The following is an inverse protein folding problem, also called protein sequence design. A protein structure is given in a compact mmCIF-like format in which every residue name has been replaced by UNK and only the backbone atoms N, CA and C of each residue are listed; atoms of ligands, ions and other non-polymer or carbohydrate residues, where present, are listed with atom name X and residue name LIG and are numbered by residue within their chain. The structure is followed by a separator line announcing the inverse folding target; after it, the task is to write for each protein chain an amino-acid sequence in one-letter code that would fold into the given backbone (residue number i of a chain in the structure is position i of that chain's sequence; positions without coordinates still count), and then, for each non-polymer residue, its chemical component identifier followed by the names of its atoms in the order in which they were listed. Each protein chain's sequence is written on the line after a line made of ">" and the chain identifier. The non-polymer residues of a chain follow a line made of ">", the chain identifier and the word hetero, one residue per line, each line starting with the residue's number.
data_IF_384664106837
#
_entry.id   IF_384664106837
#
_cell.length_a   1.000
_cell.length_b   1.000
_cell.length_c   1.000
_cell.angle_alpha   90.00
_cell.angle_beta   90.00
_cell.angle_gamma   90.00
#
_symmetry.space_group_name_H-M   'P 1'
#
loop_
_entity.id
_entity.type
_entity.pdbx_description
1 polymer ?
#
# COMPACT_ATOMS: atom_id res chain seq x y z
N UNK A 1 -11.42 -17.25 4.32
CA UNK A 1 -9.99 -17.32 4.92
C UNK A 1 -9.67 -18.00 6.33
N UNK A 2 -8.95 -18.34 6.16
CA UNK A 2 -8.17 -18.56 7.54
C UNK A 2 -8.10 -17.27 8.77
N UNK A 3 -9.33 -17.42 9.23
CA UNK A 3 -9.11 -16.54 10.92
C UNK A 3 -8.04 -17.26 11.57
N UNK A 4 -6.91 -16.34 11.47
CA UNK A 4 -5.99 -16.69 12.19
C UNK A 4 -6.57 -17.39 14.07
N UNK A 5 -5.98 -18.94 13.60
CA UNK A 5 -6.48 -19.58 14.92
C UNK A 5 -5.76 -19.22 16.50
N UNK A 6 -5.09 -17.82 16.68
CA UNK A 6 -4.21 -17.77 17.43
C UNK A 6 -4.74 -16.09 18.00
N UNK A 7 -4.46 -15.72 18.91
CA UNK A 7 -4.58 -14.32 19.46
C UNK A 7 -3.90 -13.16 18.93
N UNK A 8 -5.05 -12.21 18.68
CA UNK A 8 -4.65 -11.08 18.00
C UNK A 8 -4.22 -10.16 19.01
N UNK A 9 -2.76 -9.78 19.35
CA UNK A 9 -2.21 -8.82 19.83
C UNK A 9 -2.25 -7.65 20.13
N UNK A 10 -3.15 -7.35 20.78
CA UNK A 10 -4.28 -5.69 20.79
C UNK A 10 -2.98 -4.56 20.61
N UNK A 11 -1.73 -4.69 20.87
CA UNK A 11 -0.38 -3.53 20.57
C UNK A 11 0.24 -3.38 19.55
N UNK A 12 0.59 -4.39 18.72
CA UNK A 12 1.14 -5.23 17.35
C UNK A 12 -0.12 -4.90 16.71
N UNK A 13 -1.32 -4.72 16.47
CA UNK A 13 -2.30 -4.69 15.72
C UNK A 13 -2.58 -2.91 15.54
N UNK A 14 -2.40 -2.27 16.90
CA UNK A 14 -2.78 -1.04 16.96
C UNK A 14 -1.46 -0.79 16.30
N UNK A 15 -0.20 -1.03 16.47
CA UNK A 15 1.03 -0.61 15.55
C UNK A 15 1.05 -0.76 14.37
N UNK A 16 -0.18 -1.47 13.52
CA UNK A 16 0.16 -1.81 12.18
C UNK A 16 -1.31 -0.36 11.82
N UNK A 17 -2.01 -0.08 12.61
CA UNK A 17 -3.48 0.69 12.22
C UNK A 17 -2.58 2.00 12.43
N UNK A 18 -1.41 2.49 12.95
CA UNK A 18 -0.76 4.03 12.80
C UNK A 18 0.36 3.84 11.90
N UNK A 19 0.15 2.85 11.17
CA UNK A 19 1.19 2.79 9.70
C UNK A 19 0.05 3.07 8.75
N UNK A 20 -0.74 2.31 8.79
CA UNK A 20 -2.81 2.68 7.65
C UNK A 20 -2.73 4.66 8.01
N UNK A 21 -2.39 5.38 8.62
CA UNK A 21 -2.81 6.56 9.05
C UNK A 21 -2.08 7.60 7.87
N UNK A 22 -1.09 6.65 7.47
CA UNK A 22 -0.21 7.44 6.64
C UNK A 22 -0.54 7.17 5.14
N UNK A 23 -2.03 6.77 5.03
CA UNK A 23 -2.31 6.35 3.42
C UNK A 23 -3.22 7.82 2.89
N UNK A 24 -3.05 7.74 1.37
CA UNK A 24 -3.84 9.13 0.79
C UNK A 24 -2.79 9.91 0.72
N UNK A 25 -3.12 11.22 0.93
CA UNK A 25 -2.42 12.44 0.91
C UNK A 25 -1.80 12.85 2.49
N UNK A 26 -1.83 12.07 3.08
CA UNK A 26 -1.35 12.20 4.57
C UNK A 26 0.19 12.30 4.60
N UNK A 27 1.40 13.07 4.46
CA UNK A 27 2.41 12.36 4.03
C UNK A 27 3.46 13.10 5.47
N UNK A 28 2.75 13.29 6.58
CA UNK A 28 3.22 13.52 7.58
C UNK A 28 2.23 14.05 8.80
N UNK A 29 2.22 13.13 9.75
CA UNK A 29 1.22 13.20 10.95
C UNK A 29 1.97 13.30 12.65
N UNK A 30 1.50 14.39 12.95
CA UNK A 30 1.79 13.91 14.72
C UNK A 30 1.05 13.31 15.73
N UNK A 31 1.36 13.56 16.74
CA UNK A 31 0.54 12.32 17.93
C UNK A 31 -0.42 12.61 18.19
N UNK A 32 -1.25 14.22 17.99
CA UNK A 32 -2.76 14.25 18.05
C UNK A 32 -3.57 13.89 17.06
N UNK A 33 -2.66 14.23 15.69
CA UNK A 33 -3.74 13.85 14.39
C UNK A 33 -3.83 11.99 14.48
N UNK A 34 -2.68 11.19 14.91
CA UNK A 34 -3.09 9.79 14.68
C UNK A 34 -3.86 9.19 16.13
N UNK A 35 -3.79 10.56 16.41
CA UNK A 35 -4.67 9.95 17.99
C UNK A 35 -5.89 10.33 17.51
N UNK A 36 -6.27 11.40 17.54
CA UNK A 36 -8.07 11.05 16.92
C UNK A 36 -8.14 10.12 16.03
N UNK A 37 -7.16 10.08 14.63
CA UNK A 37 -7.57 9.60 13.77
C UNK A 37 -8.06 7.35 14.35
N UNK A 38 -7.29 7.40 15.26
CA UNK A 38 -7.36 5.67 15.71
C UNK A 38 -8.24 5.90 16.79
N UNK A 39 -8.82 7.12 17.88
CA UNK A 39 -9.62 7.16 18.74
C UNK A 39 -9.02 6.73 20.25
N UNK A 40 -7.60 7.09 19.96
CA UNK A 40 -6.77 6.10 21.71
C UNK A 40 -5.86 7.39 21.77
N UNK A 41 -5.69 7.13 23.15
CA UNK A 41 -4.87 8.24 24.06
C UNK A 41 -3.91 8.48 23.53
N UNK A 42 -2.95 9.75 23.57
CA UNK A 42 -1.42 10.49 23.55
C UNK A 42 -0.99 9.83 23.89
N UNK A 43 -1.01 9.30 25.11
CA UNK A 43 0.15 8.85 26.07
C UNK A 43 0.53 7.14 25.01
N UNK A 44 -0.75 5.93 24.95
CA UNK A 44 -0.74 4.92 23.94
C UNK A 44 -0.37 5.47 22.78
N UNK A 45 -0.51 6.19 21.80
CA UNK A 45 -0.21 6.19 20.48
C UNK A 45 1.57 6.93 20.69
N UNK A 46 1.86 7.88 21.77
CA UNK A 46 3.56 7.87 21.91
C UNK A 46 3.99 6.67 22.17
N UNK A 47 3.68 5.66 22.85
CA UNK A 47 4.83 4.48 22.80
C UNK A 47 4.79 3.58 22.13
N UNK A 48 3.54 3.61 21.01
CA UNK A 48 3.98 2.70 19.67
C UNK A 48 4.75 3.44 18.78
N UNK A 49 4.32 4.55 18.47
CA UNK A 49 5.53 5.86 17.65
C UNK A 49 6.29 5.66 18.14
N UNK A 50 7.14 5.47 19.40
CA UNK A 50 8.28 5.57 20.06
C UNK A 50 8.74 3.88 19.37
N UNK A 51 8.30 3.04 19.29
CA UNK A 51 7.88 1.75 19.10
C UNK A 51 8.89 1.34 17.25
N UNK A 52 8.11 2.11 16.93
CA UNK A 52 7.85 2.15 15.55
C UNK A 52 9.29 3.00 14.89
N UNK A 53 9.27 4.26 15.22
CA UNK A 53 10.92 4.88 15.11
C UNK A 53 11.92 4.11 15.88
N UNK A 54 11.93 3.36 16.62
CA UNK A 54 13.14 2.11 17.00
C UNK A 54 13.32 1.55 15.93
N UNK A 55 12.22 1.24 15.27
CA UNK A 55 12.41 0.04 14.44
C UNK A 55 12.39 0.69 12.67
N UNK A 56 12.46 1.90 12.86
CA UNK A 56 12.86 2.24 11.78
C UNK A 56 11.61 2.34 10.21
N UNK A 57 10.31 1.87 11.14
CA UNK A 57 9.12 1.86 10.36
C UNK A 57 8.67 3.13 10.38
N UNK A 58 8.98 4.10 11.16
CA UNK A 58 8.54 5.69 11.36
C UNK A 58 10.02 6.27 11.21
N UNK A 59 9.97 8.10 10.72
CA UNK A 59 10.89 8.68 10.71
C UNK A 59 10.11 9.75 11.17
N UNK A 60 10.96 11.03 12.14
CA UNK A 60 10.13 12.15 12.70
C UNK A 60 11.08 13.38 12.00
N UNK A 61 10.39 13.95 11.19
CA UNK A 61 10.74 15.26 10.68
C UNK A 61 11.01 16.28 11.83
N UNK A 62 12.92 16.40 11.47
CA UNK A 62 13.52 17.20 12.18
C UNK A 62 12.76 18.90 12.72
N UNK A 63 11.83 19.35 10.81
CA UNK A 63 11.63 20.46 11.43
C UNK A 63 10.27 20.68 11.83
N UNK A 64 9.35 20.29 11.73
CA UNK A 64 7.96 20.09 11.99
C UNK A 64 7.47 19.06 13.33
N UNK A 65 8.30 18.64 13.80
CA UNK A 65 7.99 17.48 14.47
C UNK A 65 7.27 16.62 14.41
N UNK A 66 6.67 16.61 13.26
CA UNK A 66 5.71 15.19 12.95
C UNK A 66 6.38 13.88 12.33
N UNK A 67 5.94 12.92 12.24
CA UNK A 67 6.01 11.49 11.52
C UNK A 67 5.77 10.88 10.33
N UNK A 68 6.34 10.57 9.61
CA UNK A 68 6.39 10.02 8.20
C UNK A 68 7.04 8.74 8.44
N UNK A 69 6.73 7.82 7.47
CA UNK A 69 6.48 6.20 6.94
C UNK A 69 8.27 6.18 6.85
N UNK A 70 8.48 5.39 7.48
CA UNK A 70 10.09 5.59 7.34
C UNK A 70 10.77 4.44 6.15
N UNK A 71 12.00 4.32 5.58
CA UNK A 71 12.87 3.78 4.72
C UNK A 71 12.24 2.56 4.56
N UNK A 72 12.78 1.73 5.93
CA UNK A 72 12.63 0.17 6.67
C UNK A 72 11.06 -0.64 6.06
N UNK A 73 10.18 0.26 5.51
CA UNK A 73 9.28 -0.44 5.12
C UNK A 73 9.13 -0.40 3.66
N UNK A 74 10.11 0.49 3.12
CA UNK A 74 10.55 0.10 1.38
C UNK A 74 11.43 -0.89 1.28
N UNK A 75 12.32 -1.34 2.01
CA UNK A 75 13.27 -2.23 2.40
C UNK A 75 12.29 -3.71 2.47
N UNK A 76 11.82 -4.04 3.06
CA UNK A 76 10.58 -4.62 3.69
C UNK A 76 9.80 -5.05 2.27
N UNK A 77 9.03 -4.32 1.83
CA UNK A 77 8.46 -3.74 0.66
C UNK A 77 9.08 -4.75 -0.46
N UNK A 78 10.39 -4.16 -1.09
CA UNK A 78 11.20 -4.46 -2.14
C UNK A 78 11.58 -6.14 -2.20
N UNK A 79 11.29 -6.57 -0.52
CA UNK A 79 11.05 -7.80 -0.96
C UNK A 79 10.38 -8.54 -1.00
N UNK A 80 9.13 -8.32 -0.57
CA UNK A 80 7.81 -8.61 -1.43
C UNK A 80 7.98 -8.86 -3.02
N UNK A 81 8.41 -7.45 -3.16
CA UNK A 81 8.34 -6.94 -5.08
C UNK A 81 9.55 -8.02 -5.83
N UNK A 82 10.38 -8.51 -5.02
CA UNK A 82 11.30 -9.57 -5.82
C UNK A 82 10.71 -10.90 -5.69
N UNK A 83 9.80 -11.77 -4.99
CA UNK A 83 9.13 -13.09 -5.23
C UNK A 83 7.90 -12.72 -5.66
N UNK A 84 7.63 -11.69 -6.82
CA UNK A 84 6.43 -11.58 -7.91
C UNK A 84 6.73 -11.92 -8.68
N UNK A 85 7.28 -13.45 -9.20
CA UNK A 85 7.47 -13.49 -10.42
C UNK A 85 6.34 -13.11 -11.82
N UNK A 86 5.20 -12.89 -11.51
CA UNK A 86 4.40 -12.74 -12.27
C UNK A 86 4.73 -11.10 -12.92
N UNK A 87 5.39 -10.24 -11.90
CA UNK A 87 5.72 -8.98 -12.53
C UNK A 87 7.23 -9.00 -13.05
N UNK A 88 7.86 -9.56 -12.79
CA UNK A 88 9.07 -10.06 -13.68
C UNK A 88 8.88 -10.64 -15.32
N UNK A 89 8.03 -11.69 -15.10
CA UNK A 89 7.59 -12.34 -16.21
C UNK A 89 6.81 -11.07 -17.31
N UNK A 90 5.93 -10.48 -16.25
CA UNK A 90 5.03 -10.10 -17.39
C UNK A 90 5.68 -8.43 -18.15
N UNK A 91 6.51 -7.99 -17.66
CA UNK A 91 7.06 -6.57 -17.64
C UNK A 91 7.74 -6.60 -19.12
N UNK A 92 7.96 -7.28 -19.45
CA UNK A 92 8.53 -7.68 -21.52
C UNK A 92 6.99 -6.85 -21.86
N UNK A 93 6.05 -7.87 -21.84
CA UNK A 93 4.99 -7.78 -22.89
C UNK A 93 4.15 -6.07 -22.14
N UNK A 94 4.43 -5.83 -21.08
CA UNK A 94 3.31 -4.73 -20.89
C UNK A 94 4.34 -3.62 -21.55
N UNK A 95 5.57 -3.71 -21.48
CA UNK A 95 6.53 -2.67 -22.21
C UNK A 95 6.57 -2.73 -23.64
N UNK A 96 5.73 -3.95 -24.44
CA UNK A 96 5.58 -4.08 -25.45
C UNK A 96 4.07 -3.44 -26.06
N UNK A 97 2.96 -3.84 -25.08
CA UNK A 97 1.63 -3.31 -25.40
C UNK A 97 1.79 -1.90 -25.15
N UNK A 98 2.70 -1.07 -23.79
CA UNK A 98 2.70 0.36 -24.01
C UNK A 98 3.29 1.13 -25.45
N UNK A 99 4.17 0.60 -25.46
CA UNK A 99 5.10 1.05 -26.83
C UNK A 99 3.82 1.08 -28.17
N UNK A 100 3.32 -0.14 -28.47
CA UNK A 100 2.43 -0.40 -29.69
C UNK A 100 0.83 0.69 -29.42
N UNK A 101 0.79 0.95 -28.52
CA UNK A 101 -0.72 1.29 -28.08
C UNK A 101 -0.21 2.88 -27.50
N UNK A 102 0.93 3.14 -27.30
CA UNK A 102 0.95 4.58 -26.60
C UNK A 102 0.06 5.04 -25.35
N UNK A 103 -0.14 3.86 -24.34
CA UNK A 103 -0.80 3.88 -23.12
C UNK A 103 -0.28 3.60 -21.71
N UNK A 104 -0.97 3.73 -20.93
CA UNK A 104 -0.33 3.39 -19.25
C UNK A 104 -0.84 1.98 -19.79
N UNK A 105 0.14 1.31 -19.35
CA UNK A 105 -0.36 -0.33 -18.79
C UNK A 105 -0.39 -0.39 -17.16
N UNK A 106 -1.44 -1.07 -17.02
CA UNK A 106 -1.26 -1.48 -15.34
C UNK A 106 -1.37 -3.14 -15.07
N UNK A 107 -0.37 -3.36 -14.01
CA UNK A 107 -0.35 -5.03 -13.98
C UNK A 107 -1.03 -4.87 -12.15
N UNK A 108 -1.94 -5.75 -11.91
CA UNK A 108 -2.55 -5.85 -10.59
C UNK A 108 -2.94 -7.16 -10.26
N UNK A 109 -2.80 -7.53 -9.11
CA UNK A 109 -3.45 -8.75 -8.31
C UNK A 109 -4.75 -8.70 -7.49
N UNK A 110 -5.31 -9.13 -7.26
CA UNK A 110 -6.47 -9.49 -7.02
C UNK A 110 -5.87 -9.67 -4.80
N UNK A 111 -6.63 -9.44 -4.05
CA UNK A 111 -6.35 -9.49 -2.64
C UNK A 111 -7.31 -8.20 -1.90
N UNK A 112 -8.55 -9.66 -1.14
CA UNK A 112 -9.20 -9.52 -0.50
C UNK A 112 -10.26 -8.27 -1.09
N UNK A 113 -11.06 -8.54 -2.13
CA UNK A 113 -11.85 -8.04 -2.65
C UNK A 113 -11.40 -6.77 -3.22
N UNK A 114 -10.05 -6.35 -3.97
CA UNK A 114 -9.79 -5.03 -4.13
C UNK A 114 -8.66 -5.63 -5.30
N UNK A 115 -8.32 -4.65 -5.88
CA UNK A 115 -7.05 -4.87 -6.76
C UNK A 115 -6.20 -4.21 -6.17
N UNK A 116 -4.76 -4.94 -6.50
CA UNK A 116 -3.63 -3.89 -6.17
C UNK A 116 -2.77 -3.87 -7.01
N UNK A 117 -1.87 -2.91 -7.68
CA UNK A 117 -1.29 -2.35 -8.48
C UNK A 117 0.13 -3.13 -8.11
N UNK A 118 0.56 -3.60 -9.18
CA UNK A 118 2.00 -4.60 -8.61
C UNK A 118 3.03 -4.46 -9.39
N UNK A 119 2.77 -3.64 -10.87
CA UNK A 119 3.50 -2.87 -11.67
C UNK A 119 2.92 -1.76 -12.82
N UNK A 120 3.27 -1.19 -12.92
CA UNK A 120 2.90 0.28 -13.96
C UNK A 120 3.71 0.48 -15.17
N UNK A 121 3.57 0.91 -16.38
CA UNK A 121 4.59 1.59 -16.87
C UNK A 121 3.72 2.75 -17.72
N UNK A 122 4.57 3.72 -17.88
CA UNK A 122 3.65 5.11 -18.35
C UNK A 122 4.09 5.02 -19.66
N UNK A 123 3.79 5.75 -20.85
CA UNK A 123 4.14 6.61 -21.31
C UNK A 123 4.64 8.00 -21.76
N UNK A 124 5.25 8.33 -22.60
CA UNK A 124 5.02 10.04 -22.93
C UNK A 124 3.57 10.73 -23.14
N UNK A 125 3.31 11.11 -22.85
CA UNK A 125 2.06 11.68 -23.40
C UNK A 125 0.37 11.15 -22.80
N UNK A 126 0.55 9.82 -22.62
CA UNK A 126 -0.35 9.10 -21.37
C UNK A 126 -1.72 9.89 -20.76
N UNK A 127 -2.78 9.42 -21.10
CA UNK A 127 -3.60 9.81 -20.31
C UNK A 127 -3.22 9.43 -18.66
N UNK A 128 -2.73 10.78 -17.78
CA UNK A 128 -2.59 10.01 -16.54
C UNK A 128 -3.08 9.62 -15.66
N UNK A 129 -3.40 8.65 -15.31
CA UNK A 129 -4.32 8.08 -14.21
C UNK A 129 -3.92 7.69 -13.02
N UNK A 130 -4.63 8.47 -12.01
CA UNK A 130 -3.72 8.71 -10.71
C UNK A 130 -3.88 6.97 -10.23
N UNK A 131 -3.42 6.27 -10.18
CA UNK A 131 -2.70 5.06 -10.19
C UNK A 131 -1.31 5.24 -9.73
N UNK A 132 -0.81 4.55 -8.70
CA UNK A 132 0.39 3.93 -7.87
C UNK A 132 0.55 2.44 -7.56
N UNK A 133 2.01 2.42 -7.89
CA UNK A 133 2.35 0.72 -7.13
C UNK A 133 2.09 0.68 -5.89
N UNK A 134 1.47 -0.62 -5.18
CA UNK A 134 1.17 -0.16 -3.94
C UNK A 134 0.03 -0.41 -3.55
N UNK A 135 -0.69 0.79 -4.83
CA UNK A 135 -2.31 1.19 -4.34
C UNK A 135 -3.09 0.27 -4.61
N UNK A 136 -4.52 -0.03 -3.72
CA UNK A 136 -5.43 -0.54 -3.89
C UNK A 136 -6.62 0.65 -5.08
N UNK A 137 -7.03 -0.66 -5.31
CA UNK A 137 -8.99 0.07 -5.57
C UNK A 137 -9.63 -1.02 -6.02
N UNK A 138 -11.07 -0.42 -6.04
CA UNK A 138 -12.18 -1.71 -5.97
C UNK A 138 -12.24 -2.22 -7.15
N UNK A 139 -12.57 -3.46 -7.00
CA UNK A 139 -12.23 -4.71 -8.16
C UNK A 139 -13.83 -4.07 -9.36
N UNK A 140 -15.20 -3.54 -8.74
CA UNK A 140 -15.88 -3.20 -9.25
C UNK A 140 -16.47 -1.80 -10.51
N UNK A 141 -15.31 -1.22 -10.07
CA UNK A 141 -15.20 0.23 -11.07
C UNK A 141 -13.98 0.04 -11.19
N UNK A 142 -13.03 -0.92 -11.34
CA UNK A 142 -12.31 -0.98 -12.26
C UNK A 142 -11.39 -2.00 -13.35
N UNK A 143 -11.16 -1.49 -14.97
CA UNK A 143 -11.20 -2.43 -15.68
C UNK A 143 -10.57 -3.48 -15.41
N UNK A 144 -9.39 -3.90 -14.86
CA UNK A 144 -8.77 -4.93 -14.47
C UNK A 144 -9.47 -5.52 -13.33
N UNK A 145 -10.01 -4.99 -12.37
CA UNK A 145 -10.79 -6.08 -11.46
C UNK A 145 -12.18 -6.53 -12.06
N UNK A 146 -12.97 -5.73 -13.18
CA UNK A 146 -13.72 -6.39 -13.87
C UNK A 146 -13.57 -7.28 -14.48
N UNK A 147 -12.32 -7.46 -15.37
CA UNK A 147 -11.75 -8.38 -16.04
C UNK A 147 -11.47 -9.94 -14.99
N UNK A 148 -10.78 -9.46 -14.05
CA UNK A 148 -10.97 -10.76 -12.62
C UNK A 148 -11.98 -11.03 -12.12
N UNK A 149 -13.06 -10.13 -12.18
CA UNK A 149 -14.22 -10.56 -11.41
C UNK A 149 -15.01 -11.34 -12.49
N UNK A 150 -14.70 -11.32 -13.51
CA UNK A 150 -15.38 -12.42 -14.72
C UNK A 150 -14.81 -13.70 -14.45
N UNK A 151 -13.69 -14.35 -13.88
CA UNK A 151 -13.75 -15.37 -13.74
C UNK A 151 -13.51 -15.92 -12.54
N UNK A 152 -13.57 -14.87 -11.58
CA UNK A 152 -13.85 -15.56 -9.93
C UNK A 152 -14.68 -16.75 -9.85
N UNK A 153 -15.10 -17.25 -8.59
CA UNK A 153 -16.15 -18.05 -8.38
C UNK A 153 -16.78 -17.26 -7.50
N UNK A 154 -18.29 -17.55 -8.02
CA UNK A 154 -19.50 -17.19 -7.66
C UNK A 154 -18.89 -17.11 -6.02
N UNK A 155 -19.10 -15.84 -4.87
CA UNK A 155 -19.17 -15.98 -3.63
C UNK A 155 -20.31 -16.40 -2.78
#
# INVERSE_FOLDING_TARGET
>A
MANPQGVIIQSVSRALDILQCFEGNNKELGISEIANSLMLSKSTIYGLVNTLLSGGDLEQNKENKKYRLGIRLFELGSLVQRRMDLRNEARLYCLELAENYSYTIHLATHYNGEIVYIDKVDMPGAVIVYSQVGKRAPMHCTGVGKAMLAYLPPS
#
